data_IF_054317245092
#
_entry.id   IF_054317245092
#
_cell.length_a   1.000
_cell.length_b   1.000
_cell.length_c   1.000
_cell.angle_alpha   90.00
_cell.angle_beta   90.00
_cell.angle_gamma   90.00
#
_symmetry.space_group_name_H-M   'P 1'
#
loop_
_entity.id
_entity.type
_entity.pdbx_description
1 polymer ?
#
# COMPACT_ATOMS: atom_id res chain seq x y z
N UNK A 1 61.55 -30.56 24.87
CA UNK A 1 60.47 -30.31 23.73
C UNK A 1 59.57 -31.17 24.00
N UNK A 2 58.33 -30.63 24.02
CA UNK A 2 57.09 -31.54 24.02
C UNK A 2 55.80 -30.61 23.97
N UNK A 3 55.54 -30.17 22.85
CA UNK A 3 54.40 -29.46 22.63
C UNK A 3 52.73 -30.41 23.06
N UNK A 4 51.99 -29.45 23.80
CA UNK A 4 50.57 -30.04 24.69
C UNK A 4 49.69 -30.60 23.62
N UNK A 5 49.10 -31.19 24.48
CA UNK A 5 47.78 -32.58 23.87
C UNK A 5 47.05 -32.17 22.85
N UNK A 6 46.79 -32.86 21.78
CA UNK A 6 45.41 -32.99 21.19
C UNK A 6 44.95 -34.27 20.92
N UNK A 7 43.78 -33.70 20.96
CA UNK A 7 42.76 -35.27 20.46
C UNK A 7 41.68 -36.06 21.79
N UNK A 8 40.65 -35.33 22.06
CA UNK A 8 39.59 -36.00 22.46
C UNK A 8 38.47 -36.65 21.30
N UNK A 9 38.18 -38.28 21.30
CA UNK A 9 36.81 -38.46 21.08
C UNK A 9 36.41 -39.41 22.08
N UNK A 10 35.26 -39.39 21.79
CA UNK A 10 34.03 -40.33 21.94
C UNK A 10 33.43 -40.43 22.96
N UNK A 11 31.76 -40.10 23.15
CA UNK A 11 31.05 -41.40 22.96
C UNK A 11 29.70 -40.41 22.08
N UNK A 12 29.43 -41.77 21.93
CA UNK A 12 28.17 -42.10 20.79
C UNK A 12 26.48 -41.37 21.70
N UNK A 13 25.85 -40.84 20.88
CA UNK A 13 24.49 -40.95 21.11
C UNK A 13 23.18 -41.82 22.22
N UNK A 14 22.69 -41.24 22.92
CA UNK A 14 21.14 -42.11 23.37
C UNK A 14 20.14 -41.15 22.90
N UNK A 15 18.96 -41.40 22.37
CA UNK A 15 17.76 -40.51 22.03
C UNK A 15 16.86 -40.11 23.30
N UNK A 16 16.35 -39.11 23.12
CA UNK A 16 15.10 -39.02 23.24
C UNK A 16 14.39 -37.97 24.30
N UNK A 17 13.79 -36.98 23.32
CA UNK A 17 12.30 -36.88 23.48
C UNK A 17 12.21 -35.23 22.60
N UNK A 18 10.23 -35.89 21.73
CA UNK A 18 10.25 -35.16 21.27
C UNK A 18 10.32 -33.39 20.72
N UNK A 19 10.43 -33.50 18.78
CA UNK A 19 10.46 -32.46 18.72
C UNK A 19 8.95 -31.78 18.87
N UNK A 20 8.89 -30.53 20.03
CA UNK A 20 8.06 -29.92 20.17
C UNK A 20 8.68 -28.22 19.59
N UNK A 21 8.09 -28.18 18.13
CA UNK A 21 8.40 -26.60 17.92
C UNK A 21 6.98 -26.00 18.35
N UNK A 22 6.89 -25.43 19.31
CA UNK A 22 5.47 -24.78 19.28
C UNK A 22 6.11 -23.52 18.37
N UNK A 23 4.54 -23.11 17.61
CA UNK A 23 4.32 -21.81 16.95
C UNK A 23 5.15 -21.74 15.53
N UNK A 24 4.90 -23.00 14.90
CA UNK A 24 4.13 -22.43 13.83
C UNK A 24 3.34 -21.13 13.54
N UNK A 25 3.82 -19.90 12.66
CA UNK A 25 2.00 -19.42 12.47
C UNK A 25 2.13 -18.05 13.30
N UNK A 26 3.46 -17.48 13.19
CA UNK A 26 3.05 -16.12 13.39
C UNK A 26 3.88 -15.40 12.47
N UNK A 27 4.00 -15.77 11.40
CA UNK A 27 4.38 -14.63 10.22
C UNK A 27 3.41 -13.61 10.05
N UNK A 28 3.01 -12.77 11.01
CA UNK A 28 2.17 -11.45 10.95
C UNK A 28 3.29 -11.03 10.27
N UNK A 29 1.90 -11.01 8.86
CA UNK A 29 2.53 -9.85 7.91
C UNK A 29 2.18 -8.25 8.66
N UNK A 30 3.40 -7.47 8.45
CA UNK A 30 3.17 -6.20 8.87
C UNK A 30 1.89 -5.77 9.18
N UNK A 31 1.04 -5.15 10.53
CA UNK A 31 0.19 -4.80 10.31
C UNK A 31 -0.42 -3.80 9.05
N UNK A 32 -1.02 -4.53 8.67
CA UNK A 32 -1.87 -4.34 7.23
C UNK A 32 -1.54 -2.58 7.58
N UNK A 33 -0.66 -1.31 6.79
CA UNK A 33 -0.31 -0.30 7.06
C UNK A 33 -1.32 0.46 6.82
N UNK A 34 -1.94 0.98 8.11
CA UNK A 34 -3.54 1.81 8.62
C UNK A 34 -3.40 2.89 6.76
N UNK A 35 -4.24 2.42 5.89
CA UNK A 35 -4.47 2.84 4.88
C UNK A 35 -4.81 3.85 5.02
N UNK A 36 -4.34 5.30 5.12
CA UNK A 36 -4.56 6.97 4.98
C UNK A 36 -5.87 6.64 4.22
N UNK A 37 -7.04 6.78 4.55
CA UNK A 37 -8.51 6.25 3.57
C UNK A 37 -8.11 7.36 1.93
N UNK A 38 -7.81 6.38 1.41
CA UNK A 38 -7.30 6.90 -0.23
C UNK A 38 -8.33 7.32 -0.91
N UNK A 39 -8.75 8.78 -0.79
CA UNK A 39 -9.69 9.02 -1.45
C UNK A 39 -9.76 9.45 -2.40
N UNK A 40 -10.72 8.75 -3.43
CA UNK A 40 -10.67 7.93 -4.72
C UNK A 40 -11.07 8.63 -5.88
N UNK A 41 -10.87 9.55 -6.49
CA UNK A 41 -11.35 10.29 -7.91
C UNK A 41 -11.30 9.66 -9.10
N UNK A 42 -12.87 9.52 -9.53
CA UNK A 42 -12.98 8.39 -10.86
C UNK A 42 -13.65 9.53 -11.96
N UNK A 43 -12.65 9.29 -13.10
CA UNK A 43 -13.00 9.75 -14.29
C UNK A 43 -14.02 8.94 -14.80
N UNK A 44 -15.14 10.02 -14.99
CA UNK A 44 -16.38 9.76 -16.06
C UNK A 44 -16.33 9.96 -17.55
N UNK A 45 -16.66 8.86 -18.28
CA UNK A 45 -16.82 9.18 -19.61
C UNK A 45 -17.97 9.90 -20.20
N UNK A 46 -18.51 11.02 -20.39
CA UNK A 46 -19.68 11.41 -20.58
C UNK A 46 -20.32 11.21 -22.33
N UNK A 47 -21.41 10.81 -22.46
CA UNK A 47 -22.02 10.00 -23.85
C UNK A 47 -21.68 11.93 -24.48
N UNK A 48 -21.45 12.92 -24.37
CA UNK A 48 -21.49 14.15 -25.24
C UNK A 48 -19.58 14.58 -25.35
N UNK A 49 -18.84 13.59 -25.16
CA UNK A 49 -18.16 14.01 -25.47
C UNK A 49 -17.01 15.00 -24.77
N UNK A 50 -17.46 14.71 -23.43
CA UNK A 50 -16.58 15.53 -22.12
C UNK A 50 -16.46 14.06 -21.24
N UNK A 51 -15.52 14.73 -19.95
CA UNK A 51 -15.32 14.55 -18.70
C UNK A 51 -16.35 14.91 -17.57
N UNK A 52 -16.55 13.74 -17.03
CA UNK A 52 -16.60 13.72 -15.39
C UNK A 52 -15.76 13.50 -14.89
N UNK A 53 -15.96 13.88 -13.38
CA UNK A 53 -14.74 13.42 -12.37
C UNK A 53 -15.90 13.33 -10.86
N UNK A 54 -15.90 12.24 -10.25
CA UNK A 54 -16.43 11.62 -9.37
C UNK A 54 -15.05 11.63 -8.25
N UNK A 55 -15.86 12.37 -7.09
CA UNK A 55 -14.67 11.99 -5.56
C UNK A 55 -15.36 12.21 -4.74
N UNK A 56 -15.08 11.43 -3.61
CA UNK A 56 -15.22 11.76 -2.45
C UNK A 56 -14.88 12.93 -2.11
N UNK A 57 -15.63 13.34 -0.87
CA UNK A 57 -15.23 14.78 -0.18
C UNK A 57 -14.86 14.04 1.19
N UNK A 58 -14.04 14.91 1.73
CA UNK A 58 -13.49 14.67 3.29
C UNK A 58 -14.46 14.32 3.72
N UNK A 59 -15.77 14.72 3.68
CA UNK A 59 -17.00 14.15 4.54
C UNK A 59 -17.96 12.86 4.56
N UNK A 60 -17.49 12.26 3.33
CA UNK A 60 -17.94 11.18 2.95
C UNK A 60 -19.03 11.00 1.96
N UNK A 61 -19.37 12.06 1.11
CA UNK A 61 -20.12 12.51 -0.13
C UNK A 61 -19.30 12.66 -1.20
N UNK A 62 -20.14 11.96 -2.15
CA UNK A 62 -19.51 11.73 -3.52
C UNK A 62 -20.05 12.94 -3.89
N UNK A 63 -19.00 13.75 -4.46
CA UNK A 63 -19.21 15.05 -5.60
C UNK A 63 -19.32 14.60 -7.14
N UNK A 64 -19.51 15.23 -7.98
CA UNK A 64 -19.40 15.11 -9.27
C UNK A 64 -19.52 16.54 -9.94
N UNK A 65 -18.22 16.62 -11.47
CA UNK A 65 -18.24 17.38 -12.21
C UNK A 65 -18.07 17.51 -12.99
N UNK A 66 -18.29 18.48 -13.98
CA UNK A 66 -17.71 18.25 -15.28
C UNK A 66 -16.68 18.99 -15.81
N UNK A 67 -15.52 18.28 -15.88
CA UNK A 67 -13.82 18.40 -16.84
C UNK A 67 -13.93 19.13 -18.09
N UNK A 68 -13.26 20.11 -17.97
CA UNK A 68 -13.27 21.12 -19.47
C UNK A 68 -12.00 20.10 -20.66
N UNK A 69 -11.49 18.89 -20.13
CA UNK A 69 -10.71 18.00 -20.60
C UNK A 69 -11.53 17.59 -21.87
N UNK A 70 -10.33 17.06 -22.87
CA UNK A 70 -11.08 16.65 -24.13
C UNK A 70 -10.23 15.47 -24.62
N UNK A 71 -9.63 14.59 -23.71
CA UNK A 71 -8.75 13.89 -23.36
C UNK A 71 -8.86 12.86 -21.96
N UNK A 72 -8.99 11.65 -21.70
CA UNK A 72 -9.03 11.07 -20.33
C UNK A 72 -7.29 11.40 -19.44
N UNK A 73 -6.39 11.41 -20.40
CA UNK A 73 -5.00 12.25 -19.46
C UNK A 73 -5.18 13.47 -19.11
N UNK A 74 -5.70 14.57 -20.57
CA UNK A 74 -6.41 15.99 -19.56
C UNK A 74 -6.99 15.82 -18.65
N UNK A 75 -8.16 15.21 -18.57
CA UNK A 75 -9.43 14.65 -17.88
C UNK A 75 -8.57 14.51 -16.19
N UNK A 76 -7.68 13.52 -16.06
CA UNK A 76 -7.09 12.69 -14.93
C UNK A 76 -6.38 13.87 -14.09
N UNK A 77 -5.39 15.03 -15.31
CA UNK A 77 -4.62 16.19 -14.83
C UNK A 77 -4.71 17.25 -14.39
N UNK A 78 -6.27 17.21 -14.99
CA UNK A 78 -7.11 18.49 -14.38
C UNK A 78 -8.17 18.02 -13.64
N UNK A 79 -8.65 17.04 -12.76
CA UNK A 79 -8.87 16.33 -11.83
C UNK A 79 -8.16 16.52 -10.44
N UNK A 80 -6.62 16.03 -10.88
CA UNK A 80 -5.46 16.27 -10.13
C UNK A 80 -5.17 17.98 -9.42
N UNK A 81 -5.67 18.44 -10.65
CA UNK A 81 -5.50 19.95 -10.02
C UNK A 81 -6.37 21.02 -9.28
N UNK A 82 -7.59 20.27 -9.59
CA UNK A 82 -8.73 21.09 -9.09
C UNK A 82 -9.03 20.59 -7.29
N UNK A 83 -8.50 18.75 -7.18
CA UNK A 83 -8.06 18.53 -6.19
C UNK A 83 -6.51 18.60 -5.15
N UNK A 84 -5.75 19.93 -6.14
CA UNK A 84 -5.07 20.09 -5.38
C UNK A 84 -4.04 18.97 -5.09
N UNK A 85 -3.88 18.10 -5.90
CA UNK A 85 -2.87 17.02 -5.51
C UNK A 85 -1.46 17.45 -5.79
N UNK A 86 -0.64 17.43 -5.25
CA UNK A 86 0.76 17.73 -5.41
C UNK A 86 1.39 15.97 -6.03
N UNK A 87 2.74 16.24 -6.42
CA UNK A 87 3.25 14.95 -6.49
C UNK A 87 3.25 13.99 -6.11
N UNK A 88 3.24 14.07 -4.76
CA UNK A 88 3.43 13.39 -4.11
C UNK A 88 1.85 12.67 -3.85
N UNK A 89 1.02 12.49 -4.91
CA UNK A 89 -0.47 11.99 -4.54
C UNK A 89 -1.23 12.34 -3.49
N UNK A 90 -0.96 13.57 -2.78
CA UNK A 90 -1.41 14.36 -1.23
C UNK A 90 -2.21 15.76 -1.88
N UNK A 91 -3.48 16.15 -1.33
CA UNK A 91 -4.07 17.30 -1.20
C UNK A 91 -3.30 18.19 -0.46
N UNK A 92 -3.58 19.41 0.06
CA UNK A 92 -3.23 20.58 0.85
C UNK A 92 -3.90 20.36 2.11
N UNK A 93 -4.85 18.91 2.56
CA UNK A 93 -4.77 18.77 3.68
C UNK A 93 -3.87 17.69 4.35
N UNK A 94 -3.33 17.03 2.82
CA UNK A 94 -2.23 16.25 3.29
C UNK A 94 -3.20 14.38 3.08
N UNK A 95 -4.48 14.91 2.74
CA UNK A 95 -5.07 13.31 2.26
C UNK A 95 -4.67 12.67 0.33
N UNK A 96 -4.18 11.44 0.91
CA UNK A 96 -3.77 10.62 -0.52
C UNK A 96 -5.05 10.20 -1.36
N UNK A 97 -4.80 10.90 -2.65
CA UNK A 97 -5.50 10.62 -3.65
C UNK A 97 -4.96 9.72 -4.37
N UNK A 98 -6.31 8.99 -4.96
CA UNK A 98 -5.94 8.16 -6.43
C UNK A 98 -7.22 8.28 -7.33
N UNK A 99 -6.61 8.89 -8.11
CA UNK A 99 -7.17 9.50 -9.52
C UNK A 99 -6.92 8.41 -10.84
N UNK A 100 -8.06 7.47 -11.16
CA UNK A 100 -8.76 6.73 -12.47
C UNK A 100 -10.02 7.26 -12.84
#
# INVERSE_FOLDING_TARGET
MTPSLAATPSLAAESSSEGRNPDEATNALPPVSEASPVKLGRILDEDDGGFGFEYDDTRGRKNTMRLDALTYEGAVREARSYLGIQEDDHDEDGDRWAVE
#
